data_IF_834578753745
#
_entry.id   IF_834578753745
#
_cell.length_a   1.000
_cell.length_b   1.000
_cell.length_c   1.000
_cell.angle_alpha   90.00
_cell.angle_beta   90.00
_cell.angle_gamma   90.00
#
_symmetry.space_group_name_H-M   'P 1'
#
loop_
_entity.id
_entity.type
_entity.pdbx_description
1 polymer ?
#
# COMPACT_ATOMS: atom_id res chain seq x y z
N UNK A 1 6.09 17.03 6.13
CA UNK A 1 5.21 16.48 4.86
C UNK A 1 5.34 17.78 3.33
N UNK A 2 4.78 18.81 4.14
CA UNK A 2 5.29 20.09 2.80
C UNK A 2 6.44 20.44 2.76
N UNK A 3 6.88 20.44 3.64
CA UNK A 3 8.61 20.58 3.48
C UNK A 3 9.40 19.33 2.81
N UNK A 4 8.53 18.08 2.11
CA UNK A 4 8.64 17.39 0.98
C UNK A 4 7.95 17.07 -0.29
N UNK A 5 7.50 18.59 -0.29
CA UNK A 5 6.67 19.20 -1.63
C UNK A 5 5.37 18.48 -1.63
N UNK A 6 4.57 17.66 -0.38
CA UNK A 6 3.92 17.31 -0.63
C UNK A 6 2.79 18.59 -0.88
N UNK A 7 1.87 18.80 -1.71
CA UNK A 7 0.65 19.19 -1.80
C UNK A 7 -0.72 19.43 -0.96
N UNK A 8 -1.13 20.72 -0.12
CA UNK A 8 -2.41 20.52 0.80
C UNK A 8 -4.00 19.96 0.45
N UNK A 9 -3.40 19.74 -1.25
CA UNK A 9 -4.56 18.82 -1.73
C UNK A 9 -3.88 16.91 -1.54
N UNK A 10 -3.13 17.35 -2.22
CA UNK A 10 -2.43 15.81 -2.03
C UNK A 10 -2.99 15.45 -0.22
N UNK A 11 -2.30 16.17 0.50
CA UNK A 11 -2.47 15.74 2.03
C UNK A 11 -3.92 15.46 2.69
N UNK A 12 -5.07 16.16 1.91
CA UNK A 12 -6.29 16.33 2.30
C UNK A 12 -6.80 14.99 1.69
N UNK A 13 -6.51 14.94 0.46
CA UNK A 13 -6.86 13.34 -0.22
C UNK A 13 -6.48 12.17 1.02
N UNK A 14 -5.11 11.86 1.18
CA UNK A 14 -4.44 11.02 1.67
C UNK A 14 -5.13 10.89 3.17
N UNK A 15 -4.69 12.25 4.34
CA UNK A 15 -5.53 12.27 4.84
C UNK A 15 -7.14 11.44 5.32
N UNK A 16 -7.50 12.09 4.09
CA UNK A 16 -9.67 12.05 4.34
C UNK A 16 -9.61 10.45 3.70
N UNK A 17 -8.72 9.41 3.19
CA UNK A 17 -8.98 8.22 2.99
C UNK A 17 -8.07 7.59 4.11
N UNK A 18 -7.13 7.72 4.32
CA UNK A 18 -6.42 7.01 5.71
C UNK A 18 -6.00 8.27 6.97
N UNK A 19 -7.53 8.48 7.84
CA UNK A 19 -7.41 9.59 8.88
C UNK A 19 -6.12 8.75 10.20
N UNK A 20 -5.89 7.78 10.20
CA UNK A 20 -5.02 6.99 11.46
C UNK A 20 -3.82 7.04 10.83
N UNK A 21 -3.32 7.32 9.89
CA UNK A 21 -1.90 8.23 9.44
C UNK A 21 -1.29 9.34 10.39
N UNK A 22 -2.18 9.98 11.11
CA UNK A 22 -1.86 11.00 11.78
C UNK A 22 -1.93 10.74 13.28
N UNK A 23 -2.13 9.48 13.71
CA UNK A 23 -1.98 8.90 15.03
C UNK A 23 -0.42 7.55 15.07
N UNK A 24 -0.02 8.11 13.75
CA UNK A 24 1.04 7.11 13.67
C UNK A 24 2.48 8.10 14.41
N UNK A 25 2.66 7.53 15.89
CA UNK A 25 3.98 8.75 16.38
C UNK A 25 4.85 8.10 17.37
N UNK A 26 4.71 6.19 16.98
CA UNK A 26 5.88 5.21 17.97
C UNK A 26 6.70 4.70 16.50
N UNK A 27 7.80 4.45 16.65
CA UNK A 27 8.42 3.70 15.68
C UNK A 27 8.99 3.46 14.29
N UNK A 28 7.83 4.43 13.43
CA UNK A 28 8.13 4.49 12.39
C UNK A 28 7.91 6.48 12.36
N UNK A 29 8.41 7.38 11.25
CA UNK A 29 7.99 8.34 11.34
C UNK A 29 7.36 8.37 10.34
N UNK A 30 6.02 9.34 10.29
CA UNK A 30 4.84 9.52 9.57
C UNK A 30 4.84 9.44 7.98
N UNK A 31 5.97 9.84 7.48
CA UNK A 31 6.70 10.05 6.67
C UNK A 31 7.15 8.62 5.74
N UNK A 32 7.36 7.44 6.38
CA UNK A 32 7.22 6.20 5.26
C UNK A 32 5.93 6.17 5.18
N UNK A 33 5.01 6.10 6.23
CA UNK A 33 3.55 5.66 6.00
C UNK A 33 3.07 6.21 4.95
N UNK A 34 3.22 8.18 5.36
CA UNK A 34 2.68 8.71 3.74
C UNK A 34 3.27 8.14 2.26
N UNK A 35 4.46 7.96 2.17
CA UNK A 35 4.83 7.47 1.30
C UNK A 35 4.09 6.15 0.16
N UNK A 36 3.81 5.40 1.99
CA UNK A 36 3.13 4.15 1.12
C UNK A 36 1.35 4.47 0.11
N UNK A 37 1.08 5.13 1.59
CA UNK A 37 -0.12 5.72 0.85
C UNK A 37 0.01 6.27 -0.55
N UNK A 38 0.28 7.17 -0.40
CA UNK A 38 0.95 8.31 -1.94
C UNK A 38 1.33 7.45 -2.51
N UNK A 39 2.09 6.41 -3.34
CA UNK A 39 2.37 5.46 -4.04
C UNK A 39 1.21 4.48 -4.38
N UNK A 40 0.28 4.17 -3.57
CA UNK A 40 -0.88 3.22 -3.73
C UNK A 40 -1.97 3.91 -4.34
N UNK A 41 -2.05 4.96 -3.94
CA UNK A 41 -3.53 6.16 -4.20
C UNK A 41 -2.96 6.55 -5.30
N UNK A 42 -1.60 6.70 -6.40
CA UNK A 42 -0.93 6.99 -7.50
C UNK A 42 -1.39 5.69 -8.52
N UNK A 43 -0.76 4.60 -8.09
CA UNK A 43 -0.92 3.06 -8.55
C UNK A 43 -2.45 3.09 -8.98
N UNK A 44 -3.29 3.17 -8.02
CA UNK A 44 -5.19 2.87 -8.02
C UNK A 44 -5.29 3.90 -9.24
N UNK A 45 -4.98 4.99 -9.43
CA UNK A 45 -5.52 6.16 -10.96
C UNK A 45 -4.97 5.80 -11.74
N UNK A 46 -3.34 5.26 -11.87
CA UNK A 46 -2.83 5.10 -12.74
C UNK A 46 -2.80 3.91 -13.86
N UNK A 47 -3.80 3.03 -14.09
CA UNK A 47 -4.32 1.76 -14.64
C UNK A 47 -3.14 1.30 -15.36
N UNK A 48 -2.97 -0.21 -14.88
CA UNK A 48 -2.31 -0.49 -15.58
C UNK A 48 -0.16 -0.52 -15.80
N UNK A 49 0.30 0.88 -15.78
CA UNK A 49 1.58 1.08 -16.04
C UNK A 49 1.94 0.62 -14.74
N UNK A 50 1.31 1.25 -13.36
CA UNK A 50 2.16 0.89 -12.58
C UNK A 50 2.95 -0.63 -12.12
N UNK A 51 2.22 -1.54 -12.74
CA UNK A 51 3.25 -2.88 -12.67
C UNK A 51 4.28 -3.11 -13.21
N UNK A 52 4.31 -2.29 -14.50
CA UNK A 52 5.67 -2.27 -14.71
C UNK A 52 6.79 -1.19 -14.41
N UNK A 53 6.86 -0.60 -13.28
CA UNK A 53 7.19 0.22 -12.16
C UNK A 53 7.71 -0.38 -11.56
N UNK A 54 6.85 -1.67 -11.16
CA UNK A 54 6.80 -2.06 -10.01
C UNK A 54 8.50 -3.32 -9.78
N UNK A 55 8.75 -3.59 -11.21
CA UNK A 55 10.06 -4.13 -11.63
C UNK A 55 10.99 -3.19 -11.54
N UNK A 56 10.96 -2.06 -11.26
CA UNK A 56 12.39 -1.33 -11.05
C UNK A 56 12.43 -0.76 -9.93
N UNK A 57 11.90 -1.30 -8.74
CA UNK A 57 11.77 -1.25 -7.15
C UNK A 57 12.73 -2.20 -6.94
N UNK A 58 13.29 -1.43 -5.48
CA UNK A 58 14.27 -1.98 -4.97
C UNK A 58 13.45 -3.42 -3.88
N UNK A 59 14.09 -4.65 -4.42
CA UNK A 59 13.49 -6.01 -3.96
C UNK A 59 14.08 -5.83 -2.36
N UNK A 60 12.46 -5.64 -1.31
CA UNK A 60 12.22 -5.33 -0.23
C UNK A 60 11.11 -5.18 0.36
N UNK A 61 11.11 -4.84 1.72
CA UNK A 61 9.53 -5.28 2.67
C UNK A 61 8.41 -3.69 1.40
N UNK A 62 9.13 -2.52 1.44
CA UNK A 62 8.31 -1.68 0.62
C UNK A 62 7.50 -2.17 -0.42
N UNK A 63 8.46 -2.06 -1.00
CA UNK A 63 7.70 -3.46 -2.76
C UNK A 63 6.93 -4.57 -2.59
N UNK A 64 7.18 -5.46 -1.75
CA UNK A 64 6.76 -6.50 -1.75
C UNK A 64 5.39 -5.99 -1.30
N UNK A 65 4.95 -4.91 -0.22
CA UNK A 65 3.53 -4.77 0.21
C UNK A 65 2.89 -3.93 -0.75
N UNK A 66 3.38 -3.03 -1.47
CA UNK A 66 2.40 -2.57 -2.45
C UNK A 66 1.71 -3.25 -3.81
N UNK A 67 3.04 -3.98 -4.27
CA UNK A 67 2.82 -4.92 -4.72
C UNK A 67 1.64 -6.37 -4.21
N UNK A 68 1.72 -6.72 -3.02
CA UNK A 68 0.25 -7.44 -2.75
C UNK A 68 -0.75 -6.53 -2.09
N UNK A 69 -1.01 -5.72 -1.90
CA UNK A 69 -1.94 -4.70 -1.70
C UNK A 69 -2.41 -4.35 -3.56
N UNK A 70 -1.86 -4.55 -4.59
CA UNK A 70 -2.22 -4.40 -5.48
C UNK A 70 -2.85 -5.35 -6.74
N UNK A 71 -2.44 -6.53 -5.74
CA UNK A 71 -2.78 -7.78 -6.49
C UNK A 71 -4.44 -8.22 -5.70
N UNK A 72 -4.41 -7.62 -4.22
CA UNK A 72 -6.05 -7.91 -3.67
C UNK A 72 -6.95 -6.81 -4.14
N UNK A 73 -6.28 -5.64 -4.66
CA UNK A 73 -7.77 -5.18 -5.16
C UNK A 73 -7.59 -5.46 -6.87
N UNK A 74 -6.82 -5.79 -7.95
CA UNK A 74 -7.29 -6.66 -8.96
C UNK A 74 -8.34 -8.30 -9.04
N UNK A 75 -8.34 -8.76 -7.94
CA UNK A 75 -9.24 -9.51 -6.80
C UNK A 75 -10.20 -9.24 -6.61
N UNK A 76 -11.26 -7.42 -6.28
CA UNK A 76 -11.89 -7.19 -6.32
C UNK A 76 -12.36 -6.64 -5.15
N UNK A 77 -10.95 -7.41 -3.71
CA UNK A 77 -10.90 -6.00 -2.53
C UNK A 77 -10.94 -4.39 -2.30
N UNK A 78 -11.91 -3.97 -1.78
CA UNK A 78 -12.16 -2.67 -1.98
C UNK A 78 -10.78 -1.97 -1.26
N UNK A 79 -10.39 -0.65 -2.22
CA UNK A 79 -9.05 -0.19 -1.65
C UNK A 79 -9.12 0.53 -0.16
N UNK A 80 -10.77 1.18 0.44
CA UNK A 80 -10.87 1.24 2.15
C UNK A 80 -10.39 0.34 2.69
N UNK A 81 -10.24 -0.47 2.11
CA UNK A 81 -9.87 -2.04 3.41
C UNK A 81 -8.26 -2.37 3.29
N UNK A 82 -7.88 -1.93 2.37
CA UNK A 82 -6.28 -2.12 2.19
C UNK A 82 -5.26 -1.26 2.79
N UNK A 83 -5.94 0.25 3.10
CA UNK A 83 -5.51 0.96 3.46
C UNK A 83 -4.98 0.56 5.02
N UNK A 84 -5.46 0.76 6.02
CA UNK A 84 -5.10 -0.16 7.10
C UNK A 84 -3.75 -1.22 7.18
N UNK A 85 -3.51 -1.99 6.38
CA UNK A 85 -2.28 -2.41 5.80
C UNK A 85 -1.29 -1.76 5.58
N UNK A 86 -1.18 -0.95 5.02
CA UNK A 86 -0.09 0.00 4.89
C UNK A 86 0.10 0.91 5.86
N UNK A 87 -0.57 0.76 6.83
CA UNK A 87 -0.20 1.54 7.84
C UNK A 87 0.20 0.92 9.31
N UNK A 88 -0.07 -0.24 9.17
CA UNK A 88 0.59 -1.64 10.18
C UNK A 88 1.44 -1.77 10.42
N UNK A 89 2.02 -2.36 11.44
CA UNK A 89 3.22 -2.91 11.89
C UNK A 89 3.71 -4.46 11.59
N UNK A 90 2.53 -4.97 11.88
CA UNK A 90 2.33 -6.54 11.04
C UNK A 90 1.77 -6.24 9.67
N UNK A 91 2.78 -6.34 9.13
CA UNK A 91 2.85 -5.93 7.36
C UNK A 91 2.57 -7.18 6.68
N UNK A 92 1.92 -7.85 5.58
CA UNK A 92 2.13 -8.41 4.41
C UNK A 92 3.48 -8.66 3.56
N UNK A 93 4.41 -8.39 4.40
CA UNK A 93 5.94 -8.55 3.92
C UNK A 93 6.58 -9.92 2.97
N UNK A 94 5.30 -10.90 3.04
CA UNK A 94 6.38 -12.02 2.39
C UNK A 94 5.80 -11.44 1.28
N UNK A 95 7.26 -12.35 0.78
CA UNK A 95 7.87 -12.22 -0.48
C UNK A 95 6.93 -12.53 -1.87
N UNK A 96 6.75 -12.58 -3.34
CA UNK A 96 6.28 -12.60 -3.72
C UNK A 96 5.20 -14.11 -4.38
N UNK A 97 6.06 -15.37 -4.03
CA UNK A 97 6.13 -16.71 -4.08
C UNK A 97 5.17 -17.02 -2.86
N UNK A 98 5.53 -16.75 -1.71
CA UNK A 98 4.82 -17.13 -0.03
C UNK A 98 3.68 -15.89 -0.29
N UNK A 99 3.02 -14.87 -0.76
CA UNK A 99 1.92 -14.21 -0.83
C UNK A 99 0.94 -14.88 -1.65
N UNK A 100 1.18 -15.02 -3.13
CA UNK A 100 0.45 -16.34 -3.66
C UNK A 100 0.14 -17.64 -3.86
N UNK A 101 1.38 -18.19 -3.10
CA UNK A 101 0.68 -19.65 -2.18
C UNK A 101 -0.51 -19.38 -1.25
N UNK A 102 -0.45 -18.13 -0.25
CA UNK A 102 -0.82 -18.38 0.80
C UNK A 102 -2.38 -17.28 0.26
N UNK A 103 -2.35 -17.04 -1.31
CA UNK A 103 -3.77 -16.35 -1.34
C UNK A 103 -4.74 -17.21 -2.30
N UNK A 104 -3.55 -17.75 -2.70
CA UNK A 104 -4.24 -19.33 -3.86
C UNK A 104 -5.35 -20.09 -2.76
N UNK A 105 -4.48 -20.71 -1.55
CA UNK A 105 -5.03 -21.30 -0.64
C UNK A 105 -6.82 -20.49 0.10
N UNK A 106 -6.41 -19.53 0.52
CA UNK A 106 -7.88 -18.44 0.63
C UNK A 106 -8.57 -18.50 -0.10
N UNK A 107 -8.30 -18.51 -1.42
CA UNK A 107 -9.57 -18.09 -2.57
C UNK A 107 -10.29 -19.39 -2.32
N UNK A 108 -9.33 -20.63 -2.67
CA UNK A 108 -9.70 -22.29 -2.79
C UNK A 108 -10.46 -22.30 -1.62
N UNK A 109 -10.60 -21.67 -0.40
CA UNK A 109 -11.56 -21.81 0.95
C UNK A 109 -12.25 -21.16 0.60
N UNK A 110 -12.96 -20.62 -0.30
CA UNK A 110 -14.06 -19.78 -0.85
C UNK A 110 -14.34 -18.18 0.31
N UNK A 111 -13.19 -17.68 1.03
CA UNK A 111 -13.53 -16.67 1.48
C UNK A 111 -13.40 -15.46 0.20
#
# INVERSE_FOLDING_TARGET
LQSRGASSSELIEIVSKVPKILGKREGRSISVYYDFVKDIVEADKSSREYEKSCHSWPEGMRANKIRNVLVLRELGVPMRLLFPLLISESQPICGKERFEVTLKKVVEMGF
#
